data_IF_158953586146
#
_entry.id   IF_158953586146
#
_cell.length_a   1.000
_cell.length_b   1.000
_cell.length_c   1.000
_cell.angle_alpha   90.00
_cell.angle_beta   90.00
_cell.angle_gamma   90.00
#
_symmetry.space_group_name_H-M   'P 1'
#
loop_
_entity.id
_entity.type
_entity.pdbx_description
1 polymer ?
#
# COMPACT_ATOMS: atom_id res chain seq x y z
N UNK A 1 54.14 29.56 -30.92
CA UNK A 1 52.99 30.09 -30.77
C UNK A 1 52.28 27.95 -31.44
N UNK A 2 52.13 27.83 -30.14
CA UNK A 2 51.49 26.20 -30.60
C UNK A 2 49.29 26.30 -30.13
N UNK A 3 48.68 26.13 -31.13
CA UNK A 3 47.08 26.28 -30.20
C UNK A 3 47.32 24.80 -30.52
N UNK A 4 46.97 24.31 -29.40
CA UNK A 4 46.43 22.72 -29.08
C UNK A 4 44.60 22.80 -28.96
N UNK A 5 43.78 22.67 -29.79
CA UNK A 5 42.61 22.79 -29.66
C UNK A 5 42.07 21.47 -28.86
N UNK A 6 41.66 21.56 -27.35
CA UNK A 6 41.20 20.46 -26.84
C UNK A 6 39.43 20.20 -26.97
N UNK A 7 39.10 19.44 -28.12
CA UNK A 7 37.51 19.04 -28.42
C UNK A 7 36.92 18.43 -26.75
N UNK A 8 36.32 19.01 -26.08
CA UNK A 8 35.67 18.26 -25.04
C UNK A 8 34.40 17.67 -25.42
N UNK A 9 34.15 16.44 -26.04
CA UNK A 9 33.20 15.82 -25.99
C UNK A 9 32.00 15.67 -24.71
N UNK A 10 31.68 16.46 -24.54
CA UNK A 10 30.07 16.27 -23.23
C UNK A 10 29.36 15.44 -24.01
N UNK A 11 29.25 13.45 -23.59
CA UNK A 11 28.97 13.06 -23.66
C UNK A 11 27.64 12.99 -22.68
N UNK A 12 26.63 13.46 -23.25
CA UNK A 12 25.02 14.10 -22.39
C UNK A 12 24.72 12.94 -22.55
N UNK A 13 24.73 11.59 -21.47
CA UNK A 13 23.76 10.43 -21.92
C UNK A 13 22.73 11.10 -21.53
N UNK A 14 21.55 10.77 -22.37
CA UNK A 14 20.42 10.98 -22.23
C UNK A 14 20.01 9.66 -21.63
N UNK A 15 19.71 9.37 -20.54
CA UNK A 15 19.10 8.35 -19.40
C UNK A 15 17.39 8.94 -19.56
N UNK A 16 17.43 8.19 -20.88
CA UNK A 16 15.28 8.14 -21.10
C UNK A 16 14.80 7.70 -19.50
N UNK A 17 14.54 8.36 -18.58
CA UNK A 17 13.82 8.06 -17.51
C UNK A 17 12.91 6.68 -18.14
N UNK A 18 13.79 5.74 -17.31
CA UNK A 18 12.29 4.27 -17.58
C UNK A 18 11.07 4.54 -16.70
N UNK A 19 10.13 4.93 -17.68
CA UNK A 19 8.91 5.04 -17.29
C UNK A 19 8.22 3.82 -16.31
N UNK A 20 8.26 4.56 -15.45
CA UNK A 20 8.38 3.07 -14.53
C UNK A 20 6.48 3.19 -14.67
N UNK A 21 6.00 1.75 -14.54
CA UNK A 21 4.92 1.01 -14.63
C UNK A 21 3.80 1.23 -14.02
N UNK A 22 3.04 1.91 -14.01
CA UNK A 22 1.91 2.18 -13.38
C UNK A 22 1.66 1.11 -11.59
N UNK A 23 1.42 2.00 -10.91
CA UNK A 23 1.43 0.96 -9.84
C UNK A 23 -0.15 0.69 -9.67
N UNK A 24 -0.28 -0.86 -9.56
CA UNK A 24 -0.95 -1.65 -9.61
C UNK A 24 -1.61 -2.19 -8.42
N UNK A 25 -3.15 -1.73 -8.07
CA UNK A 25 -3.37 -1.98 -6.58
C UNK A 25 -3.89 -3.44 -6.48
N UNK A 26 -4.36 -4.10 -7.57
CA UNK A 26 -5.30 -5.35 -7.55
C UNK A 26 -5.24 -6.49 -7.02
N UNK A 27 -3.47 -6.47 -6.90
CA UNK A 27 -2.70 -7.81 -5.29
C UNK A 27 -3.76 -7.66 -4.18
N UNK A 28 -4.00 -6.46 -3.67
CA UNK A 28 -4.46 -6.00 -2.00
C UNK A 28 -5.94 -6.45 -2.65
N UNK A 29 -6.82 -7.15 -3.52
CA UNK A 29 -8.19 -7.65 -3.12
C UNK A 29 -7.70 -8.86 -2.50
N UNK A 30 -7.36 -9.17 -1.28
CA UNK A 30 -6.99 -10.58 -1.45
C UNK A 30 -8.23 -11.34 -0.21
N UNK A 31 -8.06 -12.35 -0.56
CA UNK A 31 -9.54 -13.25 0.38
C UNK A 31 -9.44 -12.74 1.83
N UNK A 32 -8.39 -12.56 2.66
CA UNK A 32 -8.68 -11.66 3.85
C UNK A 32 -7.29 -10.79 3.84
N UNK A 33 -7.90 -10.40 5.39
CA UNK A 33 -6.58 -8.80 5.29
C UNK A 33 -6.00 -10.11 6.63
N UNK A 34 -4.77 -9.29 6.99
CA UNK A 34 -3.59 -9.47 7.63
C UNK A 34 -2.26 -8.24 7.71
N UNK A 35 -1.80 -8.38 8.68
CA UNK A 35 -0.82 -7.58 9.04
C UNK A 35 0.21 -8.45 9.39
N UNK A 36 1.08 -8.76 9.34
CA UNK A 36 2.42 -9.52 10.12
C UNK A 36 2.68 -10.14 9.37
N UNK A 37 3.51 -11.26 10.82
CA UNK A 37 3.44 -12.55 10.36
C UNK A 37 2.26 -13.74 10.80
N UNK A 38 1.61 -14.01 10.39
CA UNK A 38 0.48 -14.48 10.44
C UNK A 38 0.25 -15.97 9.67
N UNK A 39 -1.14 -17.01 10.16
CA UNK A 39 -0.62 -17.86 9.71
C UNK A 39 -0.01 -19.33 10.68
N UNK A 40 -0.11 -20.48 10.14
CA UNK A 40 0.76 -21.62 10.60
C UNK A 40 2.14 -21.22 11.04
N UNK A 41 2.64 -21.18 9.47
CA UNK A 41 3.85 -20.90 9.61
C UNK A 41 4.58 -19.97 9.83
N UNK A 42 4.00 -18.97 10.04
CA UNK A 42 3.87 -16.90 10.33
C UNK A 42 4.30 -16.55 8.91
N UNK A 43 3.67 -16.19 8.03
CA UNK A 43 4.24 -15.52 6.59
C UNK A 43 3.52 -14.04 6.26
N UNK A 44 4.57 -13.58 6.30
CA UNK A 44 3.86 -12.32 5.44
C UNK A 44 3.17 -12.50 4.52
N UNK A 45 1.65 -11.83 3.97
CA UNK A 45 1.24 -12.42 2.98
C UNK A 45 1.36 -11.85 1.33
N UNK A 46 1.06 -11.98 0.49
CA UNK A 46 1.20 -11.33 -1.12
C UNK A 46 0.74 -9.97 -0.74
N UNK A 47 -0.68 -9.81 -0.80
CA UNK A 47 -1.54 -8.45 -0.08
C UNK A 47 -0.49 -7.56 0.70
N UNK A 48 0.31 -8.13 1.87
CA UNK A 48 1.12 -6.86 2.40
C UNK A 48 2.45 -6.83 1.97
N UNK A 49 2.65 -7.79 1.01
CA UNK A 49 4.72 -7.69 0.86
C UNK A 49 4.35 -6.77 -0.77
N UNK A 50 2.93 -6.86 -1.15
CA UNK A 50 2.70 -5.93 -1.92
C UNK A 50 2.44 -4.67 -1.64
N UNK A 51 2.02 -4.10 -0.61
CA UNK A 51 1.93 -2.85 -0.41
C UNK A 51 3.01 -2.21 -0.26
N UNK A 52 4.21 -3.23 0.62
CA UNK A 52 5.15 -2.20 1.27
C UNK A 52 6.07 -2.41 -0.31
N UNK A 53 5.75 -2.51 -0.96
CA UNK A 53 6.28 -2.95 -2.70
C UNK A 53 5.87 -1.16 -2.99
N UNK A 54 4.38 -1.36 -2.64
CA UNK A 54 3.79 -0.22 -3.24
C UNK A 54 3.94 1.03 -2.49
N UNK A 55 4.80 1.24 -0.99
CA UNK A 55 4.76 2.32 0.07
C UNK A 55 6.31 3.10 -0.64
N UNK A 56 6.78 2.65 -1.28
CA UNK A 56 8.17 3.08 -1.65
C UNK A 56 7.94 3.85 -2.60
N UNK A 57 7.04 3.93 -3.39
CA UNK A 57 6.85 4.75 -4.43
C UNK A 57 6.23 6.10 -4.10
N UNK A 58 6.19 7.44 -4.60
CA UNK A 58 5.89 8.58 -4.84
C UNK A 58 4.40 8.62 -5.11
N UNK A 59 4.42 8.01 -6.02
CA UNK A 59 2.41 7.66 -6.33
C UNK A 59 1.34 7.06 -5.10
N UNK A 60 2.17 6.29 -4.30
CA UNK A 60 1.64 4.85 -3.78
C UNK A 60 0.68 5.99 -3.01
N UNK A 61 0.12 7.02 -2.49
CA UNK A 61 -0.54 8.05 -1.61
C UNK A 61 -1.85 8.34 -2.62
N UNK A 62 -1.77 8.79 -3.49
CA UNK A 62 -2.78 8.65 -4.54
C UNK A 62 -3.61 7.86 -5.06
N UNK A 63 -2.48 6.43 -5.16
CA UNK A 63 -3.06 5.51 -5.36
C UNK A 63 -3.97 4.72 -4.09
N UNK A 64 -4.04 4.44 -2.75
CA UNK A 64 -4.61 3.89 -2.06
C UNK A 64 -5.63 4.88 -1.89
N UNK A 65 -5.48 6.12 -1.98
CA UNK A 65 -6.87 6.97 -1.98
C UNK A 65 -7.47 6.38 -2.73
N UNK A 66 -7.19 6.58 -4.15
CA UNK A 66 -8.30 5.77 -5.61
C UNK A 66 -8.79 4.66 -4.53
N UNK A 67 -8.22 3.23 -3.95
CA UNK A 67 -8.12 2.15 -3.50
C UNK A 67 -9.57 2.27 -2.19
N UNK A 68 -9.45 3.43 -2.13
CA UNK A 68 -10.47 3.43 -1.09
C UNK A 68 -11.74 4.33 -0.98
N UNK A 69 -11.83 4.91 -2.33
CA UNK A 69 -12.75 5.56 -3.39
C UNK A 69 -13.59 4.99 -4.05
N UNK A 70 -12.74 3.64 -4.81
CA UNK A 70 -13.10 2.89 -5.80
C UNK A 70 -14.61 1.99 -5.50
N UNK A 71 -15.42 2.14 -6.01
CA UNK A 71 -17.06 0.99 -5.15
C UNK A 71 -16.57 -0.32 -5.25
N UNK A 72 -15.97 -0.94 -6.49
CA UNK A 72 -15.62 -2.12 -6.80
C UNK A 72 -14.14 -2.91 -6.36
N UNK A 73 -13.21 -2.14 -5.70
CA UNK A 73 -12.40 -2.40 -4.26
C UNK A 73 -13.17 -3.50 -3.51
N UNK A 74 -12.73 -4.89 -2.68
CA UNK A 74 -12.61 -5.34 -1.74
C UNK A 74 -12.46 -4.68 -0.56
N UNK A 75 -13.44 -5.10 0.05
CA UNK A 75 -13.28 -4.72 1.80
C UNK A 75 -12.16 -4.95 2.50
N UNK A 76 -11.46 -5.97 2.06
CA UNK A 76 -9.87 -6.26 2.43
C UNK A 76 -9.26 -5.02 1.95
N UNK A 77 -8.77 -5.05 0.11
CA UNK A 77 -7.67 -3.82 -0.21
C UNK A 77 -8.84 -2.33 0.17
N UNK A 78 -9.72 -2.06 0.58
CA UNK A 78 -9.80 -0.86 1.59
C UNK A 78 -9.13 -0.70 2.51
N UNK A 79 -9.00 -2.23 3.62
CA UNK A 79 -8.33 -1.83 4.71
C UNK A 79 -6.75 -1.82 4.64
N UNK A 80 -6.16 -2.92 3.63
CA UNK A 80 -4.72 -2.61 3.29
C UNK A 80 -4.35 -1.20 2.88
N UNK A 81 -4.98 -0.16 1.69
CA UNK A 81 -5.51 1.12 1.20
C UNK A 81 -5.21 1.72 2.98
N UNK A 82 -6.01 1.67 3.88
CA UNK A 82 -6.26 2.54 5.07
C UNK A 82 -4.82 2.35 6.12
N UNK A 83 -4.10 1.18 5.93
CA UNK A 83 -2.98 0.37 6.35
C UNK A 83 -2.04 1.54 5.89
N UNK A 84 -1.57 1.41 4.59
CA UNK A 84 -0.75 2.10 4.01
C UNK A 84 -0.70 3.52 4.22
N UNK A 85 -1.69 4.58 3.80
CA UNK A 85 -2.40 5.59 4.54
C UNK A 85 -1.67 5.53 5.28
N UNK A 86 -1.93 5.17 6.87
CA UNK A 86 -1.49 5.33 8.25
C UNK A 86 -0.09 4.98 8.06
N UNK A 87 0.48 4.25 7.67
CA UNK A 87 2.39 3.82 7.75
C UNK A 87 2.76 5.00 6.88
N UNK A 88 2.50 5.99 5.80
CA UNK A 88 2.87 7.16 5.02
C UNK A 88 2.58 8.25 5.87
N UNK A 89 1.99 9.02 6.57
CA UNK A 89 1.57 9.82 7.37
C UNK A 89 0.71 10.58 6.17
N UNK A 90 -0.13 9.95 5.97
CA UNK A 90 -0.70 10.56 4.50
C UNK A 90 -2.03 11.77 5.38
N UNK A 91 -1.90 12.50 4.55
CA UNK A 91 -2.76 13.84 4.77
C UNK A 91 -4.15 13.58 4.39
N UNK A 92 -4.60 12.32 3.98
CA UNK A 92 -5.97 11.60 3.72
C UNK A 92 -6.40 10.52 4.66
N UNK A 93 -5.30 10.24 5.28
CA UNK A 93 -6.02 9.04 6.35
C UNK A 93 -6.57 9.19 7.18
N UNK A 94 -7.35 10.63 7.48
CA UNK A 94 -8.48 10.51 8.39
C UNK A 94 -9.90 10.83 7.83
N UNK A 95 -9.47 11.28 6.34
CA UNK A 95 -10.55 11.16 5.80
C UNK A 95 -11.65 9.83 5.39
N UNK A 96 -10.32 8.64 4.85
CA UNK A 96 -10.14 7.58 4.61
C UNK A 96 -10.56 6.52 6.02
N UNK A 97 -10.29 6.95 6.79
CA UNK A 97 -10.94 6.04 8.18
C UNK A 97 -12.38 6.47 8.25
N UNK A 98 -12.89 7.64 8.29
CA UNK A 98 -14.07 8.32 8.45
C UNK A 98 -15.06 7.30 7.42
N UNK A 99 -14.50 7.77 6.05
CA UNK A 99 -15.11 7.08 5.16
C UNK A 99 -15.51 5.33 5.29
N UNK A 100 -14.18 4.55 5.93
CA UNK A 100 -14.21 3.10 5.88
C UNK A 100 -15.39 3.20 6.87
N UNK A 101 -15.26 3.92 8.20
CA UNK A 101 -17.09 3.43 9.19
C UNK A 101 -18.04 3.43 8.56
N UNK A 102 -18.63 4.54 7.87
CA UNK A 102 -19.41 4.26 6.55
C UNK A 102 -19.48 3.12 5.66
N UNK A 103 -18.83 2.26 5.60
CA UNK A 103 -18.87 0.87 5.13
C UNK A 103 -19.79 -0.30 5.86
N UNK A 104 -20.78 -0.66 5.10
CA UNK A 104 -21.29 -1.98 5.72
C UNK A 104 -20.45 -3.30 4.84
N UNK A 105 -20.12 -4.26 5.86
CA UNK A 105 -19.51 -5.07 5.02
C UNK A 105 -18.94 -5.87 6.03
N UNK A 106 -18.93 -7.19 5.86
CA UNK A 106 -17.86 -8.23 6.82
C UNK A 106 -16.37 -8.53 5.85
N UNK A 107 -15.31 -8.64 6.44
CA UNK A 107 -14.38 -9.05 6.60
C UNK A 107 -13.47 -9.99 7.28
N UNK A 108 -12.86 -10.90 6.21
CA UNK A 108 -12.18 -11.83 6.86
C UNK A 108 -10.68 -11.63 7.07
N UNK A 109 -10.34 -11.60 8.61
CA UNK A 109 -9.37 -11.15 9.56
C UNK A 109 -8.78 -12.55 10.12
N UNK A 110 -7.25 -12.54 9.02
CA UNK A 110 -6.41 -13.32 10.36
C UNK A 110 -5.54 -12.61 11.59
N UNK A 111 -5.31 -12.89 12.75
CA UNK A 111 -5.21 -12.39 13.56
C UNK A 111 -4.30 -13.70 14.26
N UNK A 112 -2.88 -13.75 14.37
CA UNK A 112 -2.19 -14.82 14.60
C UNK A 112 -2.28 -16.04 13.55
N UNK A 113 -2.92 -17.12 13.91
CA UNK A 113 -3.20 -18.31 13.47
C UNK A 113 -4.65 -18.46 13.05
N UNK A 114 -5.44 -17.70 13.89
CA UNK A 114 -6.73 -17.22 13.59
C UNK A 114 -7.61 -16.74 12.64
N UNK A 115 -8.74 -17.33 12.08
CA UNK A 115 -9.47 -16.58 10.91
C UNK A 115 -10.86 -16.13 11.37
N UNK A 116 -11.07 -14.76 11.52
CA UNK A 116 -12.60 -14.02 11.92
C UNK A 116 -13.27 -13.72 10.93
N UNK A 117 -14.48 -13.60 11.08
CA UNK A 117 -15.35 -12.60 10.49
C UNK A 117 -15.64 -11.74 11.03
N UNK A 118 -15.10 -9.81 11.02
CA UNK A 118 -15.40 -8.87 11.64
C UNK A 118 -15.93 -7.89 10.40
N UNK A 119 -16.89 -6.95 10.97
CA UNK A 119 -17.46 -5.63 10.61
C UNK A 119 -16.13 -4.86 9.83
N UNK A 120 -15.90 -4.23 8.56
CA UNK A 120 -15.18 -3.16 8.02
C UNK A 120 -14.77 -2.32 8.90
N UNK A 121 -15.94 -1.84 9.64
CA UNK A 121 -15.69 -0.81 11.02
C UNK A 121 -15.18 -1.20 12.07
N UNK A 122 -15.17 -2.71 12.20
CA UNK A 122 -14.57 -3.11 13.40
C UNK A 122 -12.47 -3.24 13.52
N UNK A 123 -12.90 -3.96 12.09
CA UNK A 123 -11.22 -4.28 11.40
C UNK A 123 -10.55 -2.67 11.27
N UNK A 124 -11.16 -0.93 10.64
CA UNK A 124 -10.95 0.35 10.68
C UNK A 124 -10.43 0.50 11.96
N UNK A 125 -11.48 0.83 12.78
CA UNK A 125 -11.02 0.91 14.32
C UNK A 125 -10.11 0.59 14.50
N UNK A 126 -9.56 -1.33 14.25
CA UNK A 126 -7.96 -1.77 15.06
C UNK A 126 -7.48 -1.20 14.66
N UNK A 127 -7.27 -0.74 12.91
CA UNK A 127 -5.87 0.05 12.08
C UNK A 127 -5.61 1.06 12.76
N UNK A 128 -6.90 1.80 14.06
CA UNK A 128 -6.63 3.35 13.86
C UNK A 128 -5.83 3.07 15.22
N UNK A 129 -6.05 2.29 16.10
CA UNK A 129 -5.53 1.74 17.68
C UNK A 129 -4.06 1.07 17.73
N UNK A 130 -3.71 -0.02 16.31
CA UNK A 130 -2.65 -0.67 16.41
C UNK A 130 -1.77 0.19 15.31
N UNK A 131 -0.25 -0.37 15.81
CA UNK A 131 0.44 -0.47 14.57
C UNK A 131 0.04 -1.07 13.48
N UNK A 132 0.48 -0.14 11.97
CA UNK A 132 0.12 -1.48 11.25
C UNK A 132 1.84 -1.46 10.93
N UNK A 133 2.44 -2.06 11.14
CA UNK A 133 3.90 -2.74 11.29
C UNK A 133 4.52 -2.93 9.63
N UNK A 134 5.58 -2.78 9.74
CA UNK A 134 6.35 -3.20 8.84
C UNK A 134 6.22 -4.61 9.07
N UNK A 135 6.48 -5.90 7.73
CA UNK A 135 6.62 -7.03 8.52
C UNK A 135 7.64 -7.64 8.53
N UNK A 136 7.78 -7.67 10.30
CA UNK A 136 8.91 -8.29 10.82
C UNK A 136 10.81 -8.05 10.22
#
# INVERSE_FOLDING_TARGET
>A
MKTTLSAALICLFLSTPAMSRPLDPAPLDASQFNLGLVGFAGEISPAERHLEAMLRRPEANAVLLSVIDDPRRSPVAKLYALCGLKRMGSGGYEAALVKLRGFEGQVSVMLGDQMFQEDIREAADRIENLECSEGG
#
